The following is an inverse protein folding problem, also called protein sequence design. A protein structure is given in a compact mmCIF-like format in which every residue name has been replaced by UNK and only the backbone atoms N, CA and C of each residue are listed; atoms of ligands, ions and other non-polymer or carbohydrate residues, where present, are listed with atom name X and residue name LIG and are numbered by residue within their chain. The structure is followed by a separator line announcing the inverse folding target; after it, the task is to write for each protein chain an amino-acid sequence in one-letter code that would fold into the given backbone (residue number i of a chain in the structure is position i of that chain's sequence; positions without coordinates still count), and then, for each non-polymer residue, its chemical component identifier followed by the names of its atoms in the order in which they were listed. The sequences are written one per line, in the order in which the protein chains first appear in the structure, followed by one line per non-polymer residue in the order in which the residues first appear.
data_IF_842898260949
#
_entry.id   IF_842898260949
#
_cell.length_a   1.000
_cell.length_b   1.000
_cell.length_c   1.000
_cell.angle_alpha   90.00
_cell.angle_beta   90.00
_cell.angle_gamma   90.00
#
_symmetry.space_group_name_H-M   'P 1'
#
loop_
_entity.id
_entity.type
_entity.pdbx_description
1 polymer ?
#
# COMPACT_ATOMS: atom_id res chain seq x y z
N UNK A 1 10.56 -5.68 10.35
CA UNK A 1 10.19 -6.23 8.93
C UNK A 1 11.05 -5.05 8.20
N UNK A 2 9.90 -3.74 8.13
CA UNK A 2 10.72 -2.85 7.54
C UNK A 2 12.23 -2.44 7.58
N UNK A 3 12.78 -2.48 8.59
CA UNK A 3 14.68 -2.06 8.64
C UNK A 3 15.33 -3.19 7.76
N UNK A 4 15.02 -4.32 7.50
CA UNK A 4 15.84 -5.51 7.01
C UNK A 4 15.37 -5.53 5.18
N UNK A 5 14.30 -4.46 5.05
CA UNK A 5 14.21 -4.60 3.10
C UNK A 5 13.75 -5.85 3.06
N UNK A 6 13.16 -6.39 3.64
CA UNK A 6 12.35 -7.96 3.13
C UNK A 6 11.23 -7.92 3.01
N UNK A 7 10.74 -8.55 1.71
CA UNK A 7 9.55 -9.34 1.51
C UNK A 7 8.31 -9.63 3.00
N UNK A 8 7.31 -9.07 2.47
CA UNK A 8 6.24 -9.25 3.51
C UNK A 8 5.71 -10.43 3.75
N UNK A 9 5.65 -10.99 1.75
CA UNK A 9 5.07 -12.47 1.89
C UNK A 9 6.01 -13.71 1.94
N UNK A 10 7.58 -13.93 1.27
CA UNK A 10 8.04 -14.57 1.24
C UNK A 10 9.10 -14.66 2.24
N UNK A 11 9.40 -13.41 2.72
CA UNK A 11 10.39 -13.11 3.89
C UNK A 11 12.16 -12.62 3.23
N UNK A 12 11.96 -12.90 1.71
CA UNK A 12 13.25 -12.87 1.45
C UNK A 12 13.85 -11.34 1.33
N UNK A 13 15.18 -11.11 0.94
CA UNK A 13 15.97 -9.63 0.41
C UNK A 13 14.79 -9.33 -0.80
N UNK A 14 14.51 -7.92 -0.51
CA UNK A 14 13.64 -7.47 -1.53
C UNK A 14 15.29 -7.04 -2.65
N UNK A 15 14.72 -7.22 -4.11
CA UNK A 15 15.78 -7.03 -4.96
C UNK A 15 15.45 -5.29 -5.53
N UNK A 16 16.35 -5.53 -6.55
CA UNK A 16 16.72 -3.62 -6.89
C UNK A 16 15.28 -2.70 -7.20
N UNK A 17 14.45 -3.88 -7.39
CA UNK A 17 13.04 -2.88 -7.73
C UNK A 17 11.98 -4.14 -7.06
N UNK A 18 11.17 -3.08 -5.84
CA UNK A 18 9.90 -3.16 -5.38
C UNK A 18 8.73 -3.14 -5.38
N UNK A 19 7.67 -3.77 -4.67
CA UNK A 19 6.41 -3.24 -5.24
C UNK A 19 6.10 -2.35 -3.47
N UNK A 20 5.21 -1.65 -3.43
CA UNK A 20 4.30 -1.36 -1.89
C UNK A 20 2.69 -0.78 -2.17
N UNK A 21 1.93 -1.66 -1.73
CA UNK A 21 0.77 -1.65 -1.72
C UNK A 21 0.17 -0.51 -0.88
N UNK A 22 -0.46 0.40 -1.78
CA UNK A 22 -1.01 1.65 -1.16
C UNK A 22 -2.11 2.30 -1.41
N UNK A 23 -3.00 2.63 -0.64
CA UNK A 23 -4.00 3.60 -0.47
C UNK A 23 -4.01 4.92 -0.83
N UNK A 24 -4.95 5.71 -1.35
CA UNK A 24 -5.05 7.07 -1.09
C UNK A 24 -4.58 7.53 0.15
N UNK A 25 -5.08 7.64 1.22
CA UNK A 25 -5.03 7.42 2.56
C UNK A 25 -3.53 7.60 2.83
N UNK A 26 -3.13 6.48 2.58
CA UNK A 26 -1.37 6.64 2.64
C UNK A 26 -0.13 7.48 1.85
N UNK A 27 -1.08 7.84 0.71
CA UNK A 27 -0.04 8.66 0.04
C UNK A 27 -0.40 10.42 0.67
N UNK A 28 -1.41 10.71 0.96
CA UNK A 28 -1.93 11.55 1.20
C UNK A 28 -0.87 11.95 2.58
N UNK A 29 -0.85 11.01 3.64
CA UNK A 29 0.02 11.25 4.90
C UNK A 29 1.58 10.83 4.45
N UNK A 30 2.15 10.75 2.97
CA UNK A 30 3.73 10.48 2.65
C UNK A 30 4.23 9.19 3.07
N UNK A 31 3.38 8.28 3.55
CA UNK A 31 3.73 6.72 3.92
C UNK A 31 3.08 5.73 3.92
N UNK A 32 3.62 4.09 3.44
CA UNK A 32 3.27 3.29 3.67
C UNK A 32 3.76 2.73 4.30
N UNK A 33 2.38 2.32 5.24
CA UNK A 33 2.99 0.95 6.29
C UNK A 33 3.19 -0.16 6.23
N UNK A 34 2.88 -0.73 5.22
CA UNK A 34 3.58 -2.28 4.92
C UNK A 34 4.38 -2.31 4.18
N UNK A 35 5.61 -3.12 4.34
CA UNK A 35 6.95 -3.85 3.79
C UNK A 35 6.35 -3.64 2.45
N UNK A 36 7.49 -3.23 1.94
CA UNK A 36 8.14 -4.13 0.61
C UNK A 36 7.65 -5.17 0.32
N UNK A 37 7.16 -5.51 -1.31
CA UNK A 37 6.95 -7.02 -1.80
C UNK A 37 7.81 -7.09 -3.06
N UNK A 38 8.48 -8.58 -3.74
CA UNK A 38 8.69 -8.55 -4.71
C UNK A 38 7.77 -8.06 -5.52
N UNK A 39 8.17 -7.90 -7.08
CA UNK A 39 6.57 -8.12 -7.80
C UNK A 39 5.83 -9.08 -7.93
N UNK A 40 6.25 -10.47 -8.28
CA UNK A 40 5.74 -11.87 -8.36
C UNK A 40 4.75 -12.23 -6.82
N UNK A 41 5.92 -11.25 -5.36
CA UNK A 41 4.64 -11.79 -4.78
C UNK A 41 3.41 -10.44 -4.08
N UNK A 42 3.36 -9.12 -5.16
CA UNK A 42 2.43 -8.61 -5.30
C UNK A 42 1.19 -8.86 -6.43
N UNK A 43 2.09 -9.84 -7.02
CA UNK A 43 1.04 -10.27 -7.75
C UNK A 43 0.35 -11.46 -7.39
N UNK A 44 0.55 -11.82 -6.31
CA UNK A 44 -0.03 -13.22 -5.72
C UNK A 44 -0.79 -12.50 -5.05
N UNK A 45 -0.18 -11.44 -3.80
CA UNK A 45 -1.27 -10.37 -2.72
C UNK A 45 -2.62 -10.01 -2.92
N UNK A 46 -2.30 -9.71 -4.73
CA UNK A 46 -3.48 -8.64 -5.50
C UNK A 46 -4.55 -10.37 -5.67
N UNK A 47 -4.29 -11.35 -5.93
CA UNK A 47 -5.28 -12.40 -6.23
C UNK A 47 -5.67 -13.10 -4.84
N UNK A 48 -4.52 -13.14 -3.83
CA UNK A 48 -4.92 -14.00 -2.41
C UNK A 48 -5.37 -13.20 -1.29
N UNK A 49 -5.20 -12.33 -1.04
CA UNK A 49 -5.51 -11.02 -0.09
C UNK A 49 -7.10 -10.88 -0.34
N UNK A 50 -7.93 -11.23 0.53
CA UNK A 50 -9.51 -10.91 0.33
C UNK A 50 -9.81 -9.77 0.03
N UNK A 51 -9.48 -8.28 0.36
CA UNK A 51 -9.32 -7.47 0.84
C UNK A 51 -8.70 -6.93 -0.70
N UNK A 52 -7.33 -7.06 -1.45
CA UNK A 52 -6.97 -6.85 -2.54
C UNK A 52 -7.73 -7.23 -3.70
N UNK A 53 -8.10 -9.07 -3.58
CA UNK A 53 -9.16 -9.36 -4.39
C UNK A 53 -10.28 -8.58 -4.62
N UNK A 54 -11.13 -8.08 -3.41
CA UNK A 54 -12.55 -7.17 -3.53
C UNK A 54 -13.17 -8.25 -3.11
N UNK A 55 -13.01 -9.41 -2.44
CA UNK A 55 -14.21 -10.46 -1.92
C UNK A 55 -14.86 -9.85 -1.16
N UNK A 56 -14.17 -8.85 -0.28
CA UNK A 56 -14.85 -7.94 0.82
C UNK A 56 -14.20 -6.53 0.69
N UNK A 57 -15.66 -5.57 1.19
CA UNK A 57 -15.72 -4.37 0.89
C UNK A 57 -15.68 -3.45 2.15
N UNK A 58 -15.20 -3.90 3.42
CA UNK A 58 -15.12 -3.32 4.39
C UNK A 58 -14.01 -4.26 5.46
N UNK A 59 -13.06 -3.17 6.33
CA UNK A 59 -12.27 -3.62 6.54
C UNK A 59 -12.88 -4.58 7.77
N UNK A 60 -12.20 -5.28 8.44
CA UNK A 60 -12.88 -5.93 10.12
C UNK A 60 -13.63 -5.24 10.95
N UNK A 61 -14.32 -5.19 11.20
CA UNK A 61 -14.97 -4.30 12.66
C UNK A 61 -14.44 -4.45 13.88
N UNK A 62 -13.57 -5.78 14.23
CA UNK A 62 -13.22 -6.22 14.96
C UNK A 62 -11.66 -5.65 15.55
N UNK A 63 -11.36 -4.93 14.60
CA UNK A 63 -9.86 -4.20 14.59
C UNK A 63 -9.33 -5.30 14.57
N UNK A 64 -7.45 -4.99 14.70
CA UNK A 64 -6.70 -6.40 15.06
C UNK A 64 -6.92 -6.66 16.53
N UNK A 65 -8.22 -7.46 16.44
CA UNK A 65 -8.55 -8.21 17.98
C UNK A 65 -6.95 -9.15 17.53
N UNK A 66 -6.54 -8.97 18.89
CA UNK A 66 -5.20 -10.20 18.75
C UNK A 66 -5.67 -11.23 19.07
N UNK A 67 -5.10 -12.05 17.51
CA UNK A 67 -5.52 -13.21 17.56
C UNK A 67 -5.09 -13.83 18.79
N UNK A 68 -6.56 -15.10 19.67
CA UNK A 68 -6.49 -14.98 20.83
C UNK A 68 -5.40 -16.62 20.48
N UNK A 69 -4.63 -15.87 21.80
CA UNK A 69 -3.06 -16.42 21.92
C UNK A 69 -3.86 -18.02 22.61
N UNK A 70 -3.37 -19.20 21.27
CA UNK A 70 -3.98 -20.58 22.01
C UNK A 70 -3.04 -21.05 22.85
N UNK A 71 -3.77 -21.84 23.81
CA UNK A 71 -2.89 -22.26 25.03
C UNK A 71 -2.03 -23.78 25.01
N UNK A 72 -1.62 -23.72 23.56
CA UNK A 72 -0.95 -24.39 23.22
C UNK A 72 0.53 -24.47 22.91
N UNK A 73 1.39 -24.54 23.95
CA UNK A 73 2.87 -24.20 23.99
C UNK A 73 3.82 -24.50 23.09
N UNK A 74 3.35 -25.35 22.15
CA UNK A 74 4.02 -25.58 20.70
C UNK A 74 3.40 -24.78 19.27
N UNK A 75 2.19 -24.36 19.66
CA UNK A 75 1.60 -23.56 18.73
C UNK A 75 2.68 -22.33 18.12
N UNK A 76 3.22 -22.24 17.18
CA UNK A 76 4.01 -20.93 16.10
C UNK A 76 3.11 -19.96 16.09
N UNK A 77 1.97 -19.36 16.85
CA UNK A 77 0.91 -18.57 16.78
C UNK A 77 1.70 -17.65 17.67
N UNK A 78 1.82 -17.82 18.59
CA UNK A 78 2.68 -16.77 19.72
C UNK A 78 3.55 -15.72 19.14
N UNK A 79 4.12 -16.17 17.65
CA UNK A 79 4.77 -15.89 16.81
C UNK A 79 4.48 -14.46 15.85
N UNK A 80 3.04 -14.48 15.92
CA UNK A 80 2.37 -13.91 15.14
C UNK A 80 1.29 -13.14 15.87
N UNK A 81 0.82 -13.41 16.98
CA UNK A 81 0.25 -12.81 18.04
C UNK A 81 0.66 -12.24 18.79
N UNK A 82 1.64 -10.70 18.47
CA UNK A 82 2.17 -10.05 19.53
C UNK A 82 1.05 -9.11 20.31
N UNK A 83 1.19 -9.51 21.67
CA UNK A 83 -0.22 -8.82 22.63
C UNK A 83 0.16 -7.10 22.25
N UNK A 84 1.28 -6.75 22.28
CA UNK A 84 1.90 -5.47 22.31
C UNK A 84 1.88 -4.52 21.54
N UNK A 85 1.93 -4.81 20.14
CA UNK A 85 2.22 -3.85 19.04
C UNK A 85 0.88 -4.27 18.11
N UNK A 86 -0.26 -4.01 18.70
CA UNK A 86 -1.26 -3.71 18.42
C UNK A 86 -1.94 -2.88 18.64
N UNK A 87 -1.20 -1.51 18.19
CA UNK A 87 -1.64 -0.58 18.10
C UNK A 87 -1.98 -0.56 16.40
N UNK A 88 -2.99 -2.15 15.83
CA UNK A 88 -3.73 -1.87 15.06
C UNK A 88 -4.26 -0.39 14.33
N UNK A 89 -3.79 0.39 13.32
CA UNK A 89 -3.70 1.37 13.15
C UNK A 89 -4.84 1.89 13.62
N UNK A 90 -5.03 2.48 14.64
CA UNK A 90 -6.60 2.91 15.32
C UNK A 90 -7.36 4.30 13.76
N UNK A 91 -8.34 3.53 13.56
CA UNK A 91 -9.45 4.42 12.48
C UNK A 91 -9.69 3.52 11.23
N UNK A 92 -9.75 2.49 10.95
CA UNK A 92 -9.90 1.36 10.19
C UNK A 92 -11.10 0.57 9.88
N UNK A 93 -11.64 0.43 11.19
CA UNK A 93 -11.90 -0.98 11.61
C UNK A 93 -13.83 -0.40 11.30
N UNK A 94 -14.32 -1.71 10.71
CA UNK A 94 -15.67 -1.62 10.06
C UNK A 94 -15.58 -0.68 8.83
N UNK A 95 -14.68 0.39 8.50
CA UNK A 95 -15.23 1.08 7.06
C UNK A 95 -14.73 0.87 5.78
N UNK A 96 -15.46 1.53 5.58
CA UNK A 96 -15.39 0.69 3.71
C UNK A 96 -14.10 0.71 2.91
N UNK A 97 -13.54 -0.24 2.21
CA UNK A 97 -12.19 -0.65 1.98
C UNK A 97 -11.98 0.89 0.47
N UNK A 98 -10.60 1.59 0.58
CA UNK A 98 -10.32 2.07 -0.28
C UNK A 98 -10.20 1.30 -1.15
N UNK A 99 -9.76 2.67 -2.55
CA UNK A 99 -8.75 2.04 -3.78
C UNK A 99 -7.67 1.47 -3.51
N UNK A 100 -7.57 0.29 -4.12
CA UNK A 100 -5.49 0.22 -3.92
C UNK A 100 -4.63 0.44 -4.58
N UNK A 101 -3.49 0.76 -4.93
CA UNK A 101 -2.78 0.91 -5.83
C UNK A 101 -1.63 0.05 -5.63
N UNK A 102 -0.72 -1.07 -6.58
CA UNK A 102 0.54 -1.19 -6.88
C UNK A 102 1.40 -0.09 -7.02
N UNK A 103 2.46 0.53 -6.19
CA UNK A 103 3.32 1.39 -6.48
C UNK A 103 4.81 0.74 -6.51
N UNK A 104 5.31 0.76 -7.48
CA UNK A 104 7.31 0.23 -8.24
C UNK A 104 8.11 1.45 -7.33
N UNK A 105 8.85 0.91 -6.47
CA UNK A 105 10.05 1.75 -6.71
C UNK A 105 11.13 0.72 -6.80
N UNK A 106 12.69 1.61 -6.90
CA UNK A 106 13.84 1.03 -6.55
C UNK A 106 14.31 1.07 -5.28
N UNK A 107 15.42 0.09 -5.13
CA UNK A 107 15.18 -0.55 -3.69
C UNK A 107 16.57 1.22 -2.99
N UNK A 108 17.19 1.55 -3.38
CA UNK A 108 17.74 2.71 -3.58
C UNK A 108 16.78 3.47 -2.74
N UNK A 109 15.33 3.87 -2.94
CA UNK A 109 14.31 4.92 -2.79
C UNK A 109 13.99 4.49 -1.49
N UNK A 110 14.17 3.08 -1.17
CA UNK A 110 13.56 2.11 -0.11
C UNK A 110 14.02 2.96 1.48
N UNK A 111 13.00 4.10 2.10
CA UNK A 111 13.89 4.73 3.35
C UNK A 111 12.28 4.98 3.71
N UNK A 112 12.88 4.33 5.63
CA UNK A 112 11.60 4.16 6.58
C UNK A 112 11.97 6.20 7.16
N UNK A 113 10.43 6.25 7.14
CA UNK A 113 9.64 7.18 7.58
C UNK A 113 8.47 7.71 8.49
N UNK A 114 8.70 8.65 9.41
CA UNK A 114 7.94 8.46 10.54
C UNK A 114 6.85 9.80 10.19
N UNK A 115 5.60 9.88 10.19
CA UNK A 115 5.01 10.99 10.13
C UNK A 115 4.59 11.22 11.84
N UNK A 116 4.46 11.88 12.29
CA UNK A 116 4.11 12.25 13.32
C UNK A 116 2.47 12.31 14.10
N UNK A 117 1.87 11.85 14.77
CA UNK A 117 -0.10 12.06 14.61
C UNK A 117 -0.44 13.13 14.42
N UNK A 118 -1.46 13.47 13.73
CA UNK A 118 -1.94 15.21 13.54
C UNK A 118 -3.68 14.86 13.35
N UNK A 119 -4.13 15.53 12.75
CA UNK A 119 -5.72 15.50 12.65
C UNK A 119 -6.06 14.47 11.28
N UNK A 120 -4.92 13.91 10.83
CA UNK A 120 -5.32 12.57 9.41
C UNK A 120 -5.19 11.41 10.33
N UNK A 121 -4.68 11.58 11.65
CA UNK A 121 -4.72 10.08 12.56
C UNK A 121 -3.47 9.80 13.16
N UNK A 122 -3.25 8.86 13.47
CA UNK A 122 -2.07 8.30 14.88
C UNK A 122 -0.75 8.23 14.16
N UNK A 123 0.50 8.71 14.95
CA UNK A 123 1.65 8.38 14.37
C UNK A 123 1.56 7.14 13.50
N UNK A 124 2.30 7.20 12.39
CA UNK A 124 2.49 5.83 11.70
C UNK A 124 4.22 5.80 11.28
N UNK A 125 5.11 4.60 11.43
CA UNK A 125 6.38 4.41 10.78
C UNK A 125 6.14 3.49 8.92
N UNK A 126 6.21 4.03 8.11
CA UNK A 126 6.59 3.06 7.05
C UNK A 126 7.27 3.41 6.28
N UNK A 127 7.25 3.54 5.17
CA UNK A 127 7.98 3.60 3.95
C UNK A 127 7.81 5.19 3.10
N UNK A 128 8.71 5.98 2.83
CA UNK A 128 8.64 7.20 2.43
C UNK A 128 7.55 6.78 1.34
N UNK A 129 6.56 7.84 0.59
CA UNK A 129 6.27 8.00 -0.44
C UNK A 129 6.34 9.44 -0.94
N UNK A 130 6.32 10.22 -0.19
CA UNK A 130 6.44 11.78 -0.63
C UNK A 130 8.07 12.20 -1.07
N UNK A 131 8.62 12.56 -1.96
CA UNK A 131 9.74 12.86 -2.60
C UNK A 131 10.59 11.84 -2.66
N UNK A 132 9.77 10.83 -2.94
CA UNK A 132 10.74 9.17 -4.17
C UNK A 132 10.14 9.08 -5.27
N UNK A 133 10.69 8.76 -6.46
CA UNK A 133 10.53 8.66 -7.74
C UNK A 133 9.67 7.23 -7.33
N UNK A 134 8.07 7.15 -7.82
CA UNK A 134 7.57 5.95 -8.08
C UNK A 134 7.80 5.73 -9.21
N UNK A 135 8.28 4.55 -9.95
CA UNK A 135 8.61 4.14 -11.17
C UNK A 135 7.48 3.96 -12.35
N UNK A 136 6.23 3.20 -10.97
CA UNK A 136 5.26 2.71 -11.70
C UNK A 136 4.30 3.16 -10.93
N UNK A 137 2.84 2.89 -10.82
CA UNK A 137 1.71 3.45 -10.48
C UNK A 137 0.83 2.13 -11.19
N UNK A 138 -0.43 1.49 -10.69
CA UNK A 138 -0.94 0.92 -10.97
C UNK A 138 -2.42 0.60 -10.14
N UNK A 139 -3.65 0.22 -10.24
CA UNK A 139 -4.65 0.25 -9.94
C UNK A 139 -4.74 -0.76 -9.38
N UNK A 140 -5.05 -1.87 -8.66
CA UNK A 140 -5.02 -2.93 -7.44
C UNK A 140 -6.60 -3.23 -7.40
N UNK A 141 -7.13 -2.23 -6.66
CA UNK A 141 -8.96 -2.89 -6.37
C UNK A 141 -9.11 -1.53 -6.51
N UNK A 142 -10.64 -1.40 -7.07
CA UNK A 142 -11.76 -0.14 -6.81
C UNK A 142 -12.21 0.22 -5.50
N UNK A 143 -12.66 1.34 -4.81
CA UNK A 143 -13.10 1.30 -4.04
C UNK A 143 -13.91 0.54 -3.58
N UNK A 144 -14.71 0.16 -1.99
CA UNK A 144 -15.86 -0.25 -1.52
C UNK A 144 -17.23 0.41 -2.48
N UNK A 145 -18.71 0.34 -3.22
CA UNK A 145 -19.46 0.57 -3.37
C UNK A 145 -20.33 1.68 -2.28
N UNK A 146 -20.35 1.69 -1.83
CA UNK A 146 -20.96 2.25 -0.70
C UNK A 146 -20.25 3.22 0.44
N UNK A 147 -18.92 3.85 0.09
CA UNK A 147 -18.16 4.19 0.36
C UNK A 147 -18.09 5.65 0.11
N UNK A 148 -19.01 6.28 0.79
CA UNK A 148 -18.76 8.20 1.09
C UNK A 148 -17.63 8.95 0.55
N UNK A 149 -16.37 8.25 0.64
CA UNK A 149 -15.38 8.76 -0.49
C UNK A 149 -15.20 8.80 -1.61
N UNK A 150 -16.13 9.07 -2.62
CA UNK A 150 -15.78 9.75 -3.54
C UNK A 150 -14.34 9.31 -4.69
N UNK A 151 -14.40 9.04 -5.96
CA UNK A 151 -13.31 9.46 -6.89
C UNK A 151 -12.90 10.70 -6.80
N UNK A 152 -12.97 11.98 -6.29
CA UNK A 152 -12.52 13.03 -6.15
C UNK A 152 -11.58 13.12 -5.29
N UNK A 153 -11.20 12.62 -4.38
CA UNK A 153 -10.58 12.43 -3.71
C UNK A 153 -9.10 10.97 -3.39
N UNK A 154 -9.56 10.59 -5.15
CA UNK A 154 -8.78 8.97 -5.24
C UNK A 154 -7.28 10.23 -6.03
N UNK A 155 -6.61 10.81 -5.10
CA UNK A 155 -5.30 11.76 -5.39
C UNK A 155 -4.47 10.77 -6.42
N UNK A 156 -4.50 9.31 -5.98
CA UNK A 156 -3.34 8.42 -6.65
C UNK A 156 -4.14 8.03 -8.85
N UNK A 157 -5.56 8.15 -8.30
CA UNK A 157 -6.23 7.88 -9.72
C UNK A 157 -5.95 8.81 -10.88
N UNK A 158 -5.77 10.68 -9.96
CA UNK A 158 -5.55 11.35 -10.75
C UNK A 158 -4.16 11.41 -11.12
N UNK A 159 -3.28 10.93 -10.55
CA UNK A 159 -1.52 10.88 -10.91
C UNK A 159 -1.41 9.80 -11.93
N UNK A 160 -2.26 8.55 -11.82
CA UNK A 160 -2.69 7.80 -13.21
C UNK A 160 -2.94 8.39 -14.11
N UNK A 161 -3.72 8.83 -14.12
CA UNK A 161 -4.64 10.12 -15.47
C UNK A 161 -3.75 11.17 -15.90
N UNK A 162 -3.01 11.80 -15.26
CA UNK A 162 -2.08 13.13 -15.72
C UNK A 162 -0.52 12.21 -16.21
N UNK A 163 -0.03 11.05 -15.81
CA UNK A 163 0.71 10.46 -16.58
C UNK A 163 0.50 9.77 -18.04
N UNK A 164 -0.78 9.52 -17.90
CA UNK A 164 -1.37 8.97 -19.41
C UNK A 164 -1.11 10.24 -20.35
N UNK A 165 -2.23 11.01 -19.93
CA UNK A 165 -2.16 12.19 -20.84
C UNK A 165 -0.45 12.39 -20.86
N UNK A 166 -0.11 13.03 -20.17
CA UNK A 166 1.43 13.98 -20.66
C UNK A 166 2.20 12.74 -21.24
N UNK A 167 2.15 11.27 -21.09
CA UNK A 167 2.73 9.86 -22.17
C UNK A 167 2.10 10.07 -23.49
N UNK A 168 0.73 10.73 -23.33
CA UNK A 168 -0.07 10.53 -25.36
C UNK A 168 0.44 11.99 -25.95
N UNK A 169 0.65 12.87 -25.09
CA UNK A 169 0.93 14.55 -25.68
C UNK A 169 2.23 14.41 -26.56
N UNK A 170 3.47 13.84 -25.34
CA UNK A 170 4.94 13.34 -25.77
C UNK A 170 4.64 12.69 -27.25
N UNK A 171 4.40 11.56 -27.34
CA UNK A 171 4.10 11.11 -28.13
C UNK A 171 3.72 11.15 -29.38
N UNK A 172 3.19 12.22 -29.33
CA UNK A 172 2.06 13.65 -30.56
C UNK A 172 2.93 14.52 -31.11
N UNK A 173 4.41 14.75 -31.15
CA UNK A 173 4.67 15.75 -31.92
C UNK A 173 5.29 15.14 -33.19
N UNK A 174 5.08 15.26 -34.47
CA UNK A 174 5.42 14.50 -35.69
C UNK A 174 6.83 15.30 -35.50
N UNK A 175 7.92 14.51 -36.25
CA UNK A 175 9.37 15.42 -36.80
C UNK A 175 8.83 15.89 -38.27
N UNK A 176 8.79 17.06 -37.74
CA UNK A 176 9.10 18.01 -38.92
C UNK A 176 10.41 17.80 -40.29
N UNK A 177 10.30 16.66 -40.94
CA UNK A 177 11.12 16.92 -41.67
C UNK A 177 10.71 17.97 -43.24
N UNK A 178 11.32 18.77 -42.80
CA UNK A 178 11.86 19.50 -43.44
C UNK A 178 13.01 19.52 -44.55
N UNK A 179 12.67 19.61 -46.35
CA UNK A 179 14.01 19.46 -47.03
C UNK A 179 15.07 19.88 -46.98
#
# INVERSE_FOLDING_TARGET
MLDNKRCQVCGEPLDATLVLMIRPSDYLRGVAVEPGLHPECAWYSRRACVMLAGHVDRYNPAGGSPLTQCWDPLCHCRFWASVEDNDATPGREGKPAEAWYQAWLKLEDYRIFTVPADESGPAATGIALHRVPLLRLRKARDPAPDGTNTEWMDILAKIVAARKLWNSLVVGEPADNNP
#
